data_IF_044243800694
#
_entry.id   IF_044243800694
#
_cell.length_a   1.000
_cell.length_b   1.000
_cell.length_c   1.000
_cell.angle_alpha   90.00
_cell.angle_beta   90.00
_cell.angle_gamma   90.00
#
_symmetry.space_group_name_H-M   'P 1'
#
loop_
_entity.id
_entity.type
_entity.pdbx_description
1 polymer ?
#
# COMPACT_ATOMS: atom_id res chain seq x y z
N UNK A 1 22.17 -1.54 0.13
CA UNK A 1 21.81 -1.80 1.42
C UNK A 1 20.20 -1.57 1.65
N UNK A 2 19.15 -2.67 2.67
CA UNK A 2 18.41 -2.49 3.31
C UNK A 2 18.19 -1.95 4.50
N UNK A 3 17.05 -0.44 4.19
CA UNK A 3 16.90 -0.17 5.67
C UNK A 3 15.45 -0.13 6.15
N UNK A 4 15.09 0.82 7.47
CA UNK A 4 14.18 0.06 8.00
C UNK A 4 13.54 -1.12 8.61
N UNK A 5 14.76 -1.73 9.12
CA UNK A 5 14.57 -3.25 9.15
C UNK A 5 13.84 -2.87 10.91
N UNK A 6 13.81 -2.35 11.51
CA UNK A 6 12.93 -2.29 13.30
C UNK A 6 11.23 -2.96 13.11
N UNK A 7 10.93 -2.44 11.66
CA UNK A 7 9.55 -2.57 11.53
C UNK A 7 9.69 -4.58 10.92
N UNK A 8 10.87 -4.93 10.90
CA UNK A 8 10.56 -6.65 10.09
C UNK A 8 10.05 -7.23 10.98
N UNK A 9 9.16 -8.15 10.73
CA UNK A 9 8.22 -9.46 11.39
C UNK A 9 8.15 -10.72 10.46
N UNK A 10 8.12 -12.01 11.23
CA UNK A 10 7.82 -13.30 10.41
C UNK A 10 6.58 -12.90 9.77
N UNK A 11 6.83 -13.63 8.93
CA UNK A 11 5.54 -13.68 8.15
C UNK A 11 5.20 -14.55 6.74
N UNK A 12 4.37 -14.34 5.84
CA UNK A 12 3.86 -15.37 4.53
C UNK A 12 5.04 -14.25 3.96
N UNK A 13 6.13 -14.87 2.78
CA UNK A 13 6.65 -13.98 1.63
C UNK A 13 5.78 -13.54 1.17
N UNK A 14 4.88 -13.82 0.77
CA UNK A 14 3.93 -13.08 -0.30
C UNK A 14 3.37 -11.99 0.25
N UNK A 15 3.60 -11.24 1.79
CA UNK A 15 3.30 -10.45 2.19
C UNK A 15 4.26 -9.24 1.87
N UNK A 16 5.44 -9.30 1.77
CA UNK A 16 6.46 -8.88 1.31
C UNK A 16 6.57 -8.66 -0.41
N UNK A 17 6.64 -9.48 -1.04
CA UNK A 17 6.24 -9.74 -2.28
C UNK A 17 4.91 -8.63 -2.93
N UNK A 18 3.71 -8.39 -2.08
CA UNK A 18 2.73 -7.64 -2.08
C UNK A 18 2.98 -6.40 -2.04
N UNK A 19 4.46 -5.92 -0.50
CA UNK A 19 4.35 -4.66 -0.04
C UNK A 19 5.37 -4.29 -1.37
N UNK A 20 6.21 -5.05 -2.09
CA UNK A 20 7.05 -4.67 -2.73
C UNK A 20 6.81 -3.84 -4.02
N UNK A 21 5.24 -4.52 -4.80
CA UNK A 21 4.54 -4.25 -5.97
C UNK A 21 3.41 -3.94 -6.10
N UNK A 22 2.74 -4.01 -4.78
CA UNK A 22 1.72 -3.29 -4.79
C UNK A 22 1.14 -1.79 -5.46
N UNK A 23 0.10 -1.46 -6.09
CA UNK A 23 0.23 0.11 -6.45
C UNK A 23 0.19 0.88 -5.19
N UNK A 24 -0.25 0.80 -4.07
CA UNK A 24 -0.19 1.52 -3.10
C UNK A 24 0.80 1.66 -2.63
N UNK A 25 2.14 0.51 -2.89
CA UNK A 25 3.22 0.92 -2.15
C UNK A 25 4.09 1.70 -3.39
N UNK A 26 4.05 1.22 -4.34
CA UNK A 26 4.83 1.95 -5.53
C UNK A 26 4.64 3.07 -5.86
N UNK A 27 3.23 3.27 -5.87
CA UNK A 27 2.97 4.89 -5.99
C UNK A 27 3.24 5.68 -4.61
N UNK A 28 4.00 5.46 -3.90
CA UNK A 28 3.75 6.23 -2.65
C UNK A 28 4.76 7.32 -2.42
N UNK A 29 5.82 7.12 -2.68
CA UNK A 29 6.94 8.38 -2.81
C UNK A 29 6.60 9.18 -3.94
N UNK A 30 6.76 10.10 -3.95
CA UNK A 30 6.73 11.00 -5.28
C UNK A 30 7.96 10.95 -6.30
N UNK A 31 9.37 10.71 -5.59
CA UNK A 31 10.31 11.00 -6.36
C UNK A 31 10.89 9.66 -7.23
N UNK A 32 10.30 8.23 -6.76
CA UNK A 32 10.54 6.83 -6.92
C UNK A 32 9.51 5.92 -7.29
N UNK A 33 8.44 6.72 -7.33
CA UNK A 33 7.03 5.71 -7.75
C UNK A 33 7.18 4.93 -9.61
N UNK A 34 6.62 4.28 -9.04
CA UNK A 34 6.66 3.31 -10.48
C UNK A 34 5.09 2.93 -10.81
N UNK A 35 4.35 2.91 -11.55
CA UNK A 35 3.17 2.39 -11.78
C UNK A 35 3.36 1.25 -12.57
N UNK A 36 3.65 -0.42 -12.13
CA UNK A 36 3.55 -1.40 -12.51
C UNK A 36 2.35 -2.03 -13.44
N UNK A 37 2.51 -2.36 -14.70
CA UNK A 37 1.56 -3.28 -15.44
C UNK A 37 1.80 -5.08 -15.17
N UNK A 38 0.42 -5.17 -15.48
CA UNK A 38 -0.03 -6.59 -14.46
C UNK A 38 0.88 -7.50 -15.07
N UNK A 39 1.56 -7.62 -16.79
CA UNK A 39 3.00 -8.26 -17.21
C UNK A 39 4.36 -8.30 -16.18
N UNK A 40 4.28 -7.23 -15.73
CA UNK A 40 5.43 -6.63 -14.44
C UNK A 40 5.25 -7.61 -13.60
N UNK A 41 4.41 -7.39 -13.15
CA UNK A 41 3.83 -8.36 -11.50
C UNK A 41 3.82 -9.28 -11.69
N UNK A 42 3.22 -10.06 -12.73
CA UNK A 42 3.43 -11.28 -13.25
C UNK A 42 4.64 -11.78 -13.04
N UNK A 43 5.19 -11.71 -13.88
CA UNK A 43 7.10 -11.67 -14.08
C UNK A 43 7.48 -11.78 -13.01
N UNK A 44 7.53 -10.28 -11.75
CA UNK A 44 8.24 -10.43 -10.70
C UNK A 44 7.83 -11.81 -9.92
N UNK A 45 6.39 -11.40 -9.59
CA UNK A 45 5.91 -13.77 -8.91
C UNK A 45 6.79 -14.56 -9.22
N UNK A 46 6.78 -14.87 -10.69
CA UNK A 46 7.34 -15.66 -11.15
C UNK A 46 8.95 -15.96 -11.26
N UNK A 47 9.67 -14.79 -11.53
CA UNK A 47 11.04 -14.60 -11.09
C UNK A 47 11.12 -14.85 -9.60
N UNK A 48 10.35 -14.45 -8.40
CA UNK A 48 10.50 -14.77 -7.04
C UNK A 48 10.28 -16.60 -6.64
N UNK A 49 9.34 -17.06 -7.39
CA UNK A 49 9.16 -18.42 -7.24
C UNK A 49 10.46 -19.36 -8.07
N UNK A 50 10.75 -18.84 -9.29
CA UNK A 50 11.91 -19.69 -9.48
C UNK A 50 13.16 -19.67 -8.98
N UNK A 51 13.32 -18.54 -8.02
CA UNK A 51 14.17 -18.32 -7.52
C UNK A 51 14.09 -19.33 -6.44
N UNK A 52 12.78 -19.72 -5.73
CA UNK A 52 12.73 -20.48 -3.96
C UNK A 52 13.09 -21.43 -4.08
N UNK A 53 13.14 -22.26 -3.26
CA UNK A 53 13.64 -23.75 -3.03
C UNK A 53 11.93 -24.40 -3.58
N UNK A 54 10.88 -23.50 -2.13
CA UNK A 54 9.73 -23.54 -2.11
C UNK A 54 8.80 -22.18 -1.98
N UNK A 55 7.82 -22.62 -3.07
CA UNK A 55 7.12 -20.92 -3.26
C UNK A 55 5.75 -21.50 -2.26
N UNK A 56 4.54 -20.91 -1.48
CA UNK A 56 3.42 -20.59 -1.32
C UNK A 56 2.61 -21.14 -2.63
N UNK A 57 1.47 -21.46 -3.29
CA UNK A 57 0.52 -21.59 -3.89
C UNK A 57 0.13 -20.02 -4.01
N UNK A 58 -0.60 -20.27 -5.48
CA UNK A 58 -1.30 -19.10 -6.32
C UNK A 58 -2.24 -18.19 -5.08
N UNK A 59 -3.15 -19.04 -4.59
CA UNK A 59 -4.27 -18.34 -3.92
C UNK A 59 -3.38 -17.90 -2.43
N UNK A 60 -2.81 -18.40 -1.56
CA UNK A 60 -1.58 -18.19 -0.90
C UNK A 60 -1.43 -16.36 -1.26
N UNK A 61 -0.46 -16.50 -2.52
CA UNK A 61 -0.26 -15.20 -2.84
C UNK A 61 -0.72 -13.96 -2.80
N UNK A 62 -1.88 -14.41 -3.78
CA UNK A 62 -3.22 -13.38 -3.84
C UNK A 62 -3.68 -13.20 -2.50
N UNK A 63 -4.19 -13.57 -1.60
CA UNK A 63 -4.75 -13.63 -0.33
C UNK A 63 -3.70 -12.55 0.34
N UNK A 64 -2.54 -12.67 0.46
CA UNK A 64 -1.37 -12.13 0.83
C UNK A 64 -1.72 -10.89 -0.20
N UNK A 65 -1.44 -10.69 -1.26
CA UNK A 65 -1.62 -9.44 -2.06
C UNK A 65 -2.98 -8.57 -1.59
N UNK A 66 -4.23 -9.00 -1.46
CA UNK A 66 -5.32 -8.62 -0.53
C UNK A 66 -5.66 -7.97 0.61
N UNK A 67 -4.46 -8.66 1.53
CA UNK A 67 -4.63 -8.76 2.81
C UNK A 67 -3.59 -7.20 2.91
N UNK A 68 -2.50 -6.74 2.29
CA UNK A 68 -1.75 -5.88 2.80
C UNK A 68 -2.21 -4.51 2.17
N UNK A 69 -3.14 -4.77 0.63
CA UNK A 69 -4.11 -3.64 0.39
C UNK A 69 -4.78 -3.15 0.69
N UNK A 70 -5.49 -4.38 1.84
CA UNK A 70 -6.55 -4.07 2.68
C UNK A 70 -5.90 -3.11 4.11
N UNK A 71 -4.87 -3.54 4.38
CA UNK A 71 -3.81 -2.89 5.12
C UNK A 71 -4.28 -1.40 4.88
N UNK A 72 -2.94 -1.25 3.71
CA UNK A 72 -3.05 0.20 3.07
C UNK A 72 -4.30 1.38 3.38
N UNK A 73 -5.61 0.37 2.45
CA UNK A 73 -6.04 1.24 2.81
C UNK A 73 -6.98 1.50 3.72
N UNK A 74 -7.01 0.38 4.99
CA UNK A 74 -8.05 0.81 6.55
C UNK A 74 -6.79 1.62 7.02
N UNK A 75 -5.59 1.58 6.66
CA UNK A 75 -4.64 3.02 7.08
C UNK A 75 -4.91 4.46 6.77
N UNK A 76 -5.14 4.41 5.19
CA UNK A 76 -5.82 5.58 4.43
C UNK A 76 -7.32 6.41 4.96
N UNK A 77 -8.17 5.26 5.48
CA UNK A 77 -9.42 5.60 5.91
C UNK A 77 -8.97 6.04 7.50
N UNK A 78 -8.34 5.08 8.12
CA UNK A 78 -8.14 6.01 9.69
C UNK A 78 -7.53 7.24 9.29
N UNK A 79 -6.23 7.56 8.35
CA UNK A 79 -5.81 8.84 8.15
C UNK A 79 -6.94 9.93 8.54
N UNK A 80 -7.53 9.59 7.21
CA UNK A 80 -8.76 10.67 7.03
C UNK A 80 -9.57 10.85 7.73
N UNK A 81 -9.96 10.14 8.58
CA UNK A 81 -11.26 10.34 9.84
C UNK A 81 -10.50 10.87 10.73
N UNK A 82 -9.33 10.60 10.83
CA UNK A 82 -8.76 11.33 12.02
C UNK A 82 -8.48 12.78 11.92
N UNK A 83 -7.64 12.77 10.65
CA UNK A 83 -7.57 14.19 9.86
C UNK A 83 -8.87 15.18 10.11
N UNK A 84 -9.75 14.69 9.28
CA UNK A 84 -11.39 15.33 9.31
C UNK A 84 -11.44 15.98 10.70
N UNK A 85 -11.42 14.98 11.92
CA UNK A 85 -11.74 14.56 13.62
C UNK A 85 -10.70 16.33 14.13
N UNK A 86 -9.38 16.17 13.81
CA UNK A 86 -8.46 17.18 13.86
C UNK A 86 -9.11 18.50 13.08
N UNK A 87 -9.35 18.70 12.26
CA UNK A 87 -9.94 20.11 11.70
C UNK A 87 -11.21 20.52 12.32
N UNK A 88 -12.42 19.50 12.58
CA UNK A 88 -13.13 20.17 13.35
C UNK A 88 -13.11 20.42 14.82
N UNK A 89 -11.98 19.94 14.94
CA UNK A 89 -11.42 20.50 16.62
C UNK A 89 -10.50 21.90 16.33
N UNK A 90 -10.01 21.53 15.80
CA UNK A 90 -9.00 23.06 15.66
C UNK A 90 -9.62 24.41 15.37
N UNK A 91 -11.08 24.14 14.48
CA UNK A 91 -12.21 24.86 14.28
C UNK A 91 -12.92 25.20 15.73
N UNK A 92 -12.89 24.80 16.66
CA UNK A 92 -13.34 24.84 18.14
C UNK A 92 -12.68 25.03 19.09
N UNK A 93 -11.46 25.59 19.44
CA UNK A 93 -10.19 26.23 19.56
C UNK A 93 -8.96 25.31 20.32
N UNK A 94 -7.93 25.41 20.10
CA UNK A 94 -6.81 25.05 21.03
C UNK A 94 -6.14 23.35 20.88
N UNK A 95 -5.84 23.42 19.77
CA UNK A 95 -4.85 22.13 20.14
C UNK A 95 -3.28 22.09 19.51
N UNK A 96 -2.44 22.75 20.42
CA UNK A 96 -0.78 23.06 20.27
C UNK A 96 0.13 22.14 20.10
N UNK A 97 -0.82 20.58 19.80
CA UNK A 97 0.68 19.32 18.97
C UNK A 97 0.83 19.59 17.86
N UNK A 98 -0.18 20.03 16.54
CA UNK A 98 -0.20 19.59 15.17
C UNK A 98 1.49 20.58 14.72
N UNK A 99 2.01 21.20 15.23
CA UNK A 99 3.02 22.04 15.08
C UNK A 99 4.14 21.56 14.47
N UNK A 100 4.74 20.29 14.45
CA UNK A 100 5.96 19.40 13.79
C UNK A 100 5.96 18.87 12.73
N UNK A 101 4.88 18.85 12.06
CA UNK A 101 4.60 17.79 10.83
C UNK A 101 4.41 18.97 9.28
N UNK A 102 5.70 18.95 8.84
CA UNK A 102 5.64 19.92 7.42
C UNK A 102 4.26 19.73 6.37
N UNK A 103 3.74 21.08 6.07
CA UNK A 103 2.57 21.67 5.69
C UNK A 103 2.56 19.93 4.19
N UNK A 104 3.87 20.47 3.75
CA UNK A 104 3.83 19.68 2.41
C UNK A 104 4.05 17.93 2.43
N UNK A 105 4.18 17.86 3.74
CA UNK A 105 4.11 16.06 3.87
C UNK A 105 2.41 16.00 4.13
N UNK A 106 1.83 16.59 5.16
CA UNK A 106 0.65 16.43 5.20
C UNK A 106 -0.09 16.38 4.03
N UNK A 107 0.14 17.17 2.94
CA UNK A 107 -0.92 17.68 1.49
C UNK A 107 -0.44 16.20 0.90
N UNK A 108 0.67 15.76 0.47
CA UNK A 108 1.23 14.40 0.02
C UNK A 108 0.36 13.46 0.65
N UNK A 109 0.38 12.71 1.98
CA UNK A 109 -0.27 12.14 2.82
C UNK A 109 -1.93 11.87 2.18
N UNK A 110 -2.67 13.30 2.57
CA UNK A 110 -3.96 13.92 2.10
C UNK A 110 -3.95 13.25 0.74
N UNK A 111 -3.02 13.39 0.16
CA UNK A 111 -4.04 13.83 -1.69
C UNK A 111 -3.12 11.72 -2.11
N UNK A 112 -2.37 11.15 -1.54
CA UNK A 112 -2.43 9.64 -2.14
C UNK A 112 -3.58 8.93 -0.96
N UNK A 113 -4.09 9.38 0.31
CA UNK A 113 -5.26 9.04 0.61
C UNK A 113 -6.32 9.07 -0.14
N UNK A 114 -6.83 9.93 -0.64
CA UNK A 114 -7.80 10.51 -1.24
C UNK A 114 -7.72 9.56 -2.96
N UNK A 115 -6.12 9.52 -2.93
CA UNK A 115 -6.65 8.59 -4.33
C UNK A 115 -6.59 7.08 -4.31
N UNK A 116 -6.15 6.95 -2.92
CA UNK A 116 -5.79 5.27 -2.84
C UNK A 116 -8.04 4.48 -2.44
N UNK A 117 -8.54 5.92 -2.08
CA UNK A 117 -9.60 5.55 -1.45
C UNK A 117 -10.35 6.10 -2.94
N UNK A 118 -10.14 6.57 -3.83
CA UNK A 118 -10.89 6.93 -5.08
C UNK A 118 -11.45 5.53 -5.69
N UNK A 119 -13.18 5.39 -6.02
CA UNK A 119 -13.24 3.82 -6.72
C UNK A 119 -12.38 3.78 -8.12
N UNK A 120 -12.34 4.71 -8.72
CA UNK A 120 -11.03 4.07 -10.07
C UNK A 120 -9.73 3.30 -9.68
N UNK A 121 -9.30 3.70 -8.22
CA UNK A 121 -8.29 2.97 -8.35
C UNK A 121 -8.44 1.52 -7.10
N UNK A 122 -9.44 2.02 -6.59
CA UNK A 122 -9.90 0.48 -5.84
C UNK A 122 -10.24 -0.62 -7.00
N UNK A 123 -10.98 -0.19 -8.40
CA UNK A 123 -11.42 -0.68 -9.07
C UNK A 123 -10.43 -1.23 -9.85
N UNK A 124 -9.12 -0.48 -9.87
CA UNK A 124 -8.12 -0.83 -10.58
C UNK A 124 -6.97 -1.78 -9.57
N UNK A 125 -6.96 -1.61 -8.52
CA UNK A 125 -6.72 -2.83 -7.30
C UNK A 125 -7.03 -3.95 -7.76
N UNK A 126 -8.32 -4.19 -7.88
CA UNK A 126 -9.03 -5.11 -7.64
C UNK A 126 -9.46 -6.11 -8.70
N UNK A 127 -9.43 -5.59 -9.88
CA UNK A 127 -9.20 -5.94 -11.40
C UNK A 127 -7.77 -6.57 -11.61
N UNK A 128 -6.72 -6.12 -11.00
CA UNK A 128 -5.50 -7.01 -10.90
C UNK A 128 -5.08 -8.27 -10.39
N UNK A 129 -5.90 -7.92 -8.92
CA UNK A 129 -6.38 -8.98 -7.61
C UNK A 129 -7.02 -9.94 -8.73
N UNK A 130 -7.96 -10.16 -9.70
CA UNK A 130 -9.16 -11.12 -10.40
C UNK A 130 -8.02 -11.91 -11.70
N UNK A 131 -7.17 -10.44 -11.93
CA UNK A 131 -5.94 -11.30 -13.40
C UNK A 131 -4.93 -11.93 -12.86
N UNK A 132 -4.40 -11.80 -11.37
CA UNK A 132 -3.19 -12.52 -10.96
C UNK A 132 -4.04 -13.64 -10.36
N UNK A 133 -5.26 -13.89 -9.46
CA UNK A 133 -5.85 -15.35 -9.49
C UNK A 133 -5.77 -15.75 -10.76
N UNK A 134 -5.75 -15.71 -12.13
CA UNK A 134 -5.96 -16.22 -13.13
C UNK A 134 -4.96 -16.86 -13.75
N UNK A 135 -3.89 -16.00 -13.71
CA UNK A 135 -2.56 -15.92 -14.58
C UNK A 135 -1.25 -16.29 -13.82
N UNK A 136 -1.22 -16.50 -12.20
CA UNK A 136 -0.16 -16.95 -11.49
C UNK A 136 -0.22 -18.45 -11.84
#
# INVERSE_FOLDING_TARGET
MLVDLEKCRYGLPGIDLAHTSLYTSTTWDLNSQAVLSLGEVINFYRRWQAAMEKSPDTDTLVACRRATWLWSLTWCAKWRAQHLNAKDSHQRGEDWSAELTDPAVIDHVRNRVEHYLSLPIIDHVHSELQCLQASL
#
